data_IF_820000541440
#
_entry.id   IF_820000541440
#
_cell.length_a   1.000
_cell.length_b   1.000
_cell.length_c   1.000
_cell.angle_alpha   90.00
_cell.angle_beta   90.00
_cell.angle_gamma   90.00
#
_symmetry.space_group_name_H-M   'P 1'
#
loop_
_entity.id
_entity.type
_entity.pdbx_description
1 polymer ?
#
# COMPACT_ATOMS: atom_id res chain seq x y z
N UNK A 1 -0.23 -26.72 22.12
CA UNK A 1 -0.04 -26.17 20.67
C UNK A 1 -0.29 -24.80 20.17
N UNK A 2 1.16 -24.02 20.20
CA UNK A 2 1.26 -22.57 19.54
C UNK A 2 1.05 -22.80 18.04
N UNK A 3 -0.19 -22.46 17.58
CA UNK A 3 -0.41 -22.33 16.06
C UNK A 3 1.24 -21.42 15.80
N UNK A 4 1.62 -21.92 14.99
CA UNK A 4 3.13 -20.96 14.36
C UNK A 4 1.82 -20.25 12.88
N UNK A 5 1.20 -19.10 13.44
CA UNK A 5 1.22 -18.01 12.63
C UNK A 5 2.39 -17.82 11.70
N UNK A 6 2.22 -18.42 10.36
CA UNK A 6 2.98 -17.80 9.16
C UNK A 6 2.83 -16.12 9.24
N UNK A 7 3.48 -15.77 9.77
CA UNK A 7 3.93 -14.41 9.38
C UNK A 7 4.24 -14.17 8.34
N UNK A 8 3.20 -13.40 7.33
CA UNK A 8 3.08 -13.35 5.47
C UNK A 8 3.01 -11.82 5.64
N UNK A 9 3.81 -11.86 4.72
CA UNK A 9 4.05 -10.37 4.17
C UNK A 9 2.51 -9.93 4.17
N UNK A 10 2.36 -8.69 4.39
CA UNK A 10 1.09 -7.71 4.00
C UNK A 10 1.09 -6.66 3.28
N UNK A 11 -0.22 -6.41 2.61
CA UNK A 11 -0.07 -5.01 1.87
C UNK A 11 -0.61 -4.25 2.54
N UNK A 12 -0.16 -2.53 2.26
CA UNK A 12 -0.72 -2.20 3.08
C UNK A 12 -1.99 -1.17 2.04
N UNK A 13 -2.27 -1.24 1.47
CA UNK A 13 -3.16 -1.18 0.51
C UNK A 13 -4.48 -2.07 0.88
N UNK A 14 -5.89 -1.68 1.06
CA UNK A 14 -6.72 -2.40 0.98
C UNK A 14 -7.87 -1.66 0.92
N UNK A 15 -9.35 -3.10 1.03
CA UNK A 15 -10.40 -2.52 0.71
C UNK A 15 -11.55 -3.34 1.71
N UNK A 16 -12.73 -3.13 2.22
CA UNK A 16 -13.40 -3.37 2.81
C UNK A 16 -14.86 -3.03 2.76
N UNK A 17 -15.46 -3.82 2.46
CA UNK A 17 -17.03 -3.38 2.91
C UNK A 17 -17.63 -5.02 3.10
N UNK A 18 -19.06 -3.85 4.05
CA UNK A 18 -20.00 -4.92 4.36
C UNK A 18 -21.29 -4.41 4.79
N UNK A 19 -22.49 -4.74 5.22
CA UNK A 19 -23.59 -4.18 4.41
C UNK A 19 -24.14 -5.23 5.57
N UNK A 20 -25.72 -4.99 6.23
CA UNK A 20 -26.43 -5.44 6.94
C UNK A 20 -27.79 -4.50 6.70
N UNK A 21 -29.07 -5.53 7.24
CA UNK A 21 -30.52 -4.92 7.71
C UNK A 21 -30.58 -4.88 8.50
N UNK A 22 -31.42 -3.91 9.11
CA UNK A 22 -31.95 -3.70 10.59
C UNK A 22 -33.73 -3.44 10.37
N UNK A 23 -34.25 -3.63 10.70
CA UNK A 23 -35.41 -3.39 10.47
C UNK A 23 -35.56 -2.88 8.63
N UNK A 24 -36.04 -1.56 8.60
CA UNK A 24 -36.39 -0.65 7.10
C UNK A 24 -34.63 -0.07 6.72
N UNK A 25 -33.79 -0.48 7.61
CA UNK A 25 -32.70 0.63 7.18
C UNK A 25 -31.33 -0.56 6.54
N UNK A 26 -31.03 -0.52 5.31
CA UNK A 26 -30.26 -0.76 5.14
C UNK A 26 -28.43 -0.35 5.57
N UNK A 27 -27.48 -0.46 6.53
CA UNK A 27 -26.28 -0.38 7.08
C UNK A 27 -25.13 -0.63 6.19
N UNK A 28 -24.63 0.22 5.66
CA UNK A 28 -23.20 0.34 4.41
C UNK A 28 -22.23 0.49 5.45
N UNK A 29 -21.16 -0.42 5.24
CA UNK A 29 -20.00 0.03 6.00
C UNK A 29 -18.99 0.06 4.69
N UNK A 30 -18.20 0.86 4.51
CA UNK A 30 -16.94 0.69 3.72
C UNK A 30 -15.48 1.29 4.28
N UNK A 31 -14.74 0.60 4.20
CA UNK A 31 -13.21 0.59 4.63
C UNK A 31 -12.05 0.60 4.02
N UNK A 32 -11.10 1.94 3.66
CA UNK A 32 -10.29 1.84 2.23
C UNK A 32 -9.28 2.48 2.90
N UNK A 33 -7.91 1.60 2.87
CA UNK A 33 -6.84 1.97 3.36
C UNK A 33 -5.66 2.13 1.94
N UNK A 34 -4.66 3.03 2.00
CA UNK A 34 -3.91 3.37 1.45
C UNK A 34 -2.43 3.45 2.77
N UNK A 35 -1.53 3.15 1.91
CA UNK A 35 0.25 3.34 2.80
C UNK A 35 -0.18 4.90 2.79
N UNK A 36 0.57 4.59 4.75
CA UNK A 36 1.06 5.74 5.42
C UNK A 36 2.17 5.05 6.52
N UNK A 37 2.96 6.14 6.78
CA UNK A 37 3.74 5.80 7.59
C UNK A 37 3.62 4.98 9.73
N UNK A 38 2.46 6.31 9.52
CA UNK A 38 1.39 6.65 11.18
C UNK A 38 0.17 5.94 10.44
N UNK A 39 -0.88 5.51 11.73
CA UNK A 39 -2.33 5.72 11.32
C UNK A 39 -2.53 6.71 11.26
N UNK A 40 -3.35 6.90 9.97
CA UNK A 40 -3.95 8.75 9.63
C UNK A 40 -5.56 8.14 9.05
N UNK A 41 -6.31 8.21 10.45
CA UNK A 41 -7.98 7.67 9.85
C UNK A 41 -8.97 8.67 9.97
N UNK A 42 -9.66 8.69 8.91
CA UNK A 42 -11.04 9.91 8.53
C UNK A 42 -12.02 8.89 8.52
N UNK A 43 -12.74 9.37 9.13
CA UNK A 43 -14.11 9.23 9.57
C UNK A 43 -15.24 9.56 8.96
N UNK A 44 -16.17 8.89 8.24
CA UNK A 44 -17.49 9.61 7.52
C UNK A 44 -18.69 8.67 8.54
N UNK A 45 -19.11 9.23 9.47
CA UNK A 45 -20.32 8.29 9.85
C UNK A 45 -21.45 8.76 10.06
N UNK A 46 -22.61 8.38 10.21
CA UNK A 46 -24.23 8.89 9.46
C UNK A 46 -24.59 9.48 11.23
N UNK A 47 -24.83 10.48 11.09
CA UNK A 47 -25.42 11.23 12.46
C UNK A 47 -25.87 10.41 13.31
N UNK A 48 -27.02 9.46 13.35
CA UNK A 48 -27.15 8.46 14.37
C UNK A 48 -26.07 7.80 15.06
N UNK A 49 -24.79 7.31 14.49
CA UNK A 49 -23.92 6.41 14.86
C UNK A 49 -22.54 7.56 15.84
N UNK A 50 -22.72 8.70 15.35
CA UNK A 50 -21.71 9.45 15.25
C UNK A 50 -21.26 9.03 17.38
N UNK A 51 -22.06 9.55 18.18
CA UNK A 51 -21.75 8.70 19.61
C UNK A 51 -20.68 7.48 19.84
N UNK A 52 -21.06 6.55 18.95
CA UNK A 52 -20.23 5.25 18.83
C UNK A 52 -19.09 5.49 17.86
N UNK A 53 -18.35 6.78 17.31
CA UNK A 53 -17.07 7.12 16.72
C UNK A 53 -15.94 6.64 17.24
N UNK A 54 -15.80 6.97 18.75
CA UNK A 54 -14.71 6.80 19.38
C UNK A 54 -14.35 5.29 19.40
N UNK A 55 -15.74 3.97 19.78
CA UNK A 55 -15.76 3.09 19.57
C UNK A 55 -14.77 1.88 18.14
N UNK A 56 -15.12 2.38 16.91
CA UNK A 56 -15.25 2.65 16.03
C UNK A 56 -13.89 2.44 15.63
N UNK A 57 -13.04 3.72 16.33
CA UNK A 57 -11.68 3.89 15.95
C UNK A 57 -10.85 3.19 16.51
N UNK A 58 -11.04 2.59 17.92
CA UNK A 58 -10.81 1.85 18.39
C UNK A 58 -10.65 0.70 17.83
N UNK A 59 -11.36 -0.01 17.40
CA UNK A 59 -11.70 -0.93 16.40
C UNK A 59 -10.36 -0.89 15.52
N UNK A 60 -10.91 0.01 14.93
CA UNK A 60 -10.32 -0.23 13.49
C UNK A 60 -8.20 0.19 13.81
N UNK A 61 -7.87 1.14 14.72
CA UNK A 61 -6.77 1.02 14.87
C UNK A 61 -6.49 -0.33 15.47
N UNK A 62 -7.06 -0.93 16.63
CA UNK A 62 -6.46 -2.45 17.44
C UNK A 62 -6.39 -3.52 15.91
N UNK A 63 -7.06 -3.39 14.67
CA UNK A 63 -6.61 -4.38 13.92
C UNK A 63 -6.00 -3.96 12.49
N UNK A 64 -5.70 -2.66 12.39
CA UNK A 64 -4.82 -2.06 11.70
C UNK A 64 -3.19 -1.59 12.14
N UNK A 65 -2.30 -1.64 12.29
CA UNK A 65 -1.43 -1.22 12.50
C UNK A 65 -0.72 0.28 11.72
N UNK A 66 -0.92 0.57 11.02
CA UNK A 66 -0.56 1.72 10.12
C UNK A 66 -1.17 1.79 8.92
N UNK A 67 -1.71 3.00 7.86
CA UNK A 67 -2.03 3.27 6.85
C UNK A 67 -3.18 4.69 7.12
N UNK A 68 -2.96 5.18 5.64
CA UNK A 68 -3.78 5.96 5.64
C UNK A 68 -5.43 5.39 5.54
N UNK A 69 -6.29 5.50 6.20
CA UNK A 69 -7.51 4.81 6.90
C UNK A 69 -9.19 5.54 6.50
N UNK A 70 -9.42 5.52 5.19
CA UNK A 70 -10.77 6.07 5.21
C UNK A 70 -12.01 5.50 5.42
N UNK A 71 -12.76 5.21 6.45
CA UNK A 71 -13.94 4.87 7.20
C UNK A 71 -15.09 5.79 6.61
N UNK A 72 -16.31 5.11 5.93
CA UNK A 72 -17.20 5.15 5.79
C UNK A 72 -18.37 4.63 6.71
N UNK A 73 -19.68 5.01 6.78
CA UNK A 73 -20.43 4.61 8.01
C UNK A 73 -22.48 5.67 7.04
N UNK A 74 -22.79 4.73 6.50
CA UNK A 74 -23.85 5.25 6.06
C UNK A 74 -25.36 4.44 6.17
N UNK A 75 -26.73 4.84 6.10
CA UNK A 75 -27.91 4.14 5.76
C UNK A 75 -28.16 4.92 4.49
N UNK A 76 -29.04 3.67 4.41
CA UNK A 76 -29.73 3.47 2.94
C UNK A 76 -31.61 3.32 3.50
N UNK A 77 -32.15 3.98 3.19
CA UNK A 77 -33.48 4.32 3.85
C UNK A 77 -34.32 3.97 2.32
N UNK A 78 -35.39 2.95 2.44
CA UNK A 78 -35.91 2.91 1.03
C UNK A 78 -36.81 4.29 0.90
N UNK A 79 -37.09 4.24 -0.27
CA UNK A 79 -37.17 6.01 -1.17
C UNK A 79 -39.13 5.87 -0.28
N UNK A 80 -39.32 4.88 -0.34
CA UNK A 80 -40.79 4.88 0.20
C UNK A 80 -41.36 6.07 1.63
N UNK A 81 -40.30 6.32 2.49
CA UNK A 81 -40.42 7.46 3.85
C UNK A 81 -39.73 8.60 3.46
N UNK A 82 -39.21 9.22 2.40
CA UNK A 82 -38.38 10.20 1.87
C UNK A 82 -39.25 11.57 2.38
N UNK A 83 -40.70 11.55 2.56
CA UNK A 83 -41.35 12.63 2.88
C UNK A 83 -41.19 13.29 4.04
N UNK A 84 -40.47 14.55 4.05
CA UNK A 84 -40.48 15.02 5.51
C UNK A 84 -41.69 15.51 6.06
N UNK A 85 -41.80 15.07 7.57
CA UNK A 85 -42.88 15.17 7.93
C UNK A 85 -43.47 16.59 8.39
N UNK A 86 -44.63 16.82 8.45
CA UNK A 86 -45.31 17.98 8.51
C UNK A 86 -45.58 18.08 10.42
N UNK A 87 -44.68 18.80 10.96
CA UNK A 87 -44.85 19.27 12.51
C UNK A 87 -46.19 19.82 12.57
N UNK A 88 -47.60 19.15 12.59
CA UNK A 88 -49.07 19.66 13.32
C UNK A 88 -49.05 20.93 13.98
N UNK A 89 -48.37 20.12 15.21
CA UNK A 89 -48.24 21.05 16.20
C UNK A 89 -47.96 22.39 16.23
N UNK A 90 -46.73 22.42 15.52
CA UNK A 90 -45.87 23.98 15.15
C UNK A 90 -46.94 24.41 14.44
N UNK A 91 -47.52 24.02 12.96
CA UNK A 91 -48.75 24.45 12.27
C UNK A 91 -49.55 25.01 13.05
N UNK A 92 -50.12 24.63 13.81
CA UNK A 92 -51.54 24.92 14.51
C UNK A 92 -51.16 26.24 15.52
N UNK A 93 -49.55 25.99 15.99
CA UNK A 93 -49.48 27.51 17.03
C UNK A 93 -49.18 28.31 15.84
N UNK A 94 -48.47 28.50 15.29
CA UNK A 94 -48.22 29.59 14.42
C UNK A 94 -49.59 30.00 13.55
N UNK A 95 -50.64 29.45 13.45
CA UNK A 95 -51.87 30.12 12.83
C UNK A 95 -52.65 30.55 14.30
N UNK A 96 -52.51 29.84 14.94
CA UNK A 96 -53.00 30.88 16.13
C UNK A 96 -52.54 31.75 16.54
N UNK A 97 -51.19 31.95 16.25
CA UNK A 97 -50.03 33.55 16.67
C UNK A 97 -50.80 34.31 15.12
N UNK A 98 -50.40 33.90 14.15
CA UNK A 98 -50.99 35.08 13.08
C UNK A 98 -52.15 35.17 13.31
N UNK A 99 -53.49 34.38 13.75
CA UNK A 99 -54.56 35.04 13.50
C UNK A 99 -54.74 36.25 14.90
N UNK A 100 -53.99 36.52 16.60
CA UNK A 100 -53.95 36.89 17.39
C UNK A 100 -53.37 37.95 16.36
N UNK A 101 -52.19 38.28 16.28
CA UNK A 101 -51.67 39.30 15.23
C UNK A 101 -52.29 40.03 14.41
N UNK A 102 -53.29 39.37 13.36
CA UNK A 102 -54.21 39.65 12.54
C UNK A 102 -55.47 39.93 13.14
N UNK A 103 -55.72 40.20 13.86
CA UNK A 103 -56.85 40.84 14.95
C UNK A 103 -56.58 41.66 16.18
N UNK A 104 -54.84 42.10 16.09
CA UNK A 104 -54.13 43.41 16.93
C UNK A 104 -54.22 44.48 16.11
N UNK A 105 -53.84 43.95 14.58
CA UNK A 105 -53.04 44.78 14.39
C UNK A 105 -53.98 45.34 12.66
N UNK A 106 -55.00 44.81 12.57
CA UNK A 106 -55.61 44.86 11.53
C UNK A 106 -55.29 44.75 10.18
N UNK A 107 -54.16 43.83 10.26
CA UNK A 107 -53.71 43.26 8.97
C UNK A 107 -54.60 42.20 8.24
N UNK A 108 -54.78 42.09 7.04
CA UNK A 108 -55.67 41.06 6.33
C UNK A 108 -54.75 39.90 6.75
N UNK A 109 -55.82 38.76 7.08
CA UNK A 109 -55.05 37.05 7.25
C UNK A 109 -54.93 36.95 5.88
N UNK A 110 -53.61 36.07 5.51
CA UNK A 110 -53.20 35.24 4.04
C UNK A 110 -53.93 34.39 3.81
N UNK A 111 -54.43 34.51 2.40
CA UNK A 111 -55.22 33.87 1.21
C UNK A 111 -54.67 32.83 1.63
N UNK A 112 -53.53 32.39 0.83
CA UNK A 112 -52.84 30.91 0.88
C UNK A 112 -52.15 30.48 2.42
N UNK A 113 -52.98 29.93 3.06
CA UNK A 113 -52.38 29.41 4.35
C UNK A 113 -51.34 28.47 4.64
N UNK A 114 -51.75 27.17 3.51
CA UNK A 114 -50.93 26.24 3.37
C UNK A 114 -49.32 26.73 2.76
N UNK A 115 -49.28 27.65 2.34
CA UNK A 115 -48.06 28.30 1.50
C UNK A 115 -47.28 28.99 2.97
N UNK A 116 -47.93 30.15 2.89
CA UNK A 116 -47.92 30.23 4.14
C UNK A 116 -46.95 29.66 5.59
N UNK A 117 -47.75 28.71 6.22
CA UNK A 117 -47.56 27.90 7.10
C UNK A 117 -46.62 26.95 6.92
N UNK A 118 -45.97 26.66 5.64
CA UNK A 118 -44.92 25.24 5.13
C UNK A 118 -43.70 26.11 5.03
N UNK A 119 -43.96 27.43 4.80
CA UNK A 119 -42.58 28.30 5.10
C UNK A 119 -42.11 28.32 6.59
N UNK A 120 -42.92 28.22 7.67
CA UNK A 120 -42.44 28.81 8.86
C UNK A 120 -41.27 28.14 8.87
N UNK A 121 -40.22 28.48 10.07
CA UNK A 121 -39.26 28.01 10.67
C UNK A 121 -39.69 26.29 11.00
N UNK A 122 -38.59 25.14 10.82
CA UNK A 122 -38.97 24.17 11.54
C UNK A 122 -40.75 23.70 11.58
N UNK A 123 -41.34 23.69 10.81
CA UNK A 123 -43.02 23.43 10.52
C UNK A 123 -42.19 21.78 9.68
N UNK A 124 -41.54 21.93 8.78
CA UNK A 124 -41.00 20.48 7.81
C UNK A 124 -39.89 20.40 8.98
N UNK A 125 -40.05 19.52 10.09
CA UNK A 125 -39.20 19.01 10.84
C UNK A 125 -38.26 17.61 9.69
N UNK A 126 -36.91 17.89 10.11
CA UNK A 126 -36.45 16.80 9.95
C UNK A 126 -36.91 15.52 11.07
N UNK A 127 -36.63 14.31 10.42
CA UNK A 127 -37.49 13.58 11.79
C UNK A 127 -36.82 13.11 12.83
N UNK A 128 -37.49 13.17 13.91
CA UNK A 128 -36.84 13.35 15.29
C UNK A 128 -35.33 12.11 15.37
N UNK A 129 -34.45 13.12 16.24
CA UNK A 129 -33.44 12.34 16.41
C UNK A 129 -33.78 11.07 16.67
N UNK A 130 -33.01 9.66 16.17
CA UNK A 130 -33.87 8.59 16.20
C UNK A 130 -32.55 7.87 17.72
N UNK A 131 -32.72 7.65 19.00
CA UNK A 131 -31.85 7.07 19.53
C UNK A 131 -31.55 5.77 18.92
N UNK A 132 -30.12 6.00 19.29
CA UNK A 132 -29.34 4.36 18.26
C UNK A 132 -29.65 3.21 19.92
N UNK A 133 -30.56 2.01 19.98
CA UNK A 133 -31.04 1.28 20.22
C UNK A 133 -29.31 0.27 20.28
N UNK A 134 -29.20 -0.34 21.27
CA UNK A 134 -28.15 -1.37 21.72
C UNK A 134 -28.71 -2.61 20.28
N UNK A 135 -29.55 -2.81 20.20
CA UNK A 135 -29.54 -4.06 19.52
C UNK A 135 -29.25 -3.30 17.94
N UNK A 136 -29.65 -2.49 17.31
CA UNK A 136 -29.42 -1.73 16.50
C UNK A 136 -27.63 -1.93 16.14
N UNK A 137 -26.79 -1.09 17.46
CA UNK A 137 -25.62 -0.95 17.65
C UNK A 137 -24.57 -2.12 17.29
N UNK A 138 -25.17 -3.79 17.69
CA UNK A 138 -24.42 -4.41 18.00
C UNK A 138 -24.48 -4.80 16.61
N UNK A 139 -25.62 -4.88 15.69
CA UNK A 139 -25.44 -5.26 14.52
C UNK A 139 -24.40 -4.30 13.48
N UNK A 140 -24.84 -2.96 13.71
CA UNK A 140 -23.80 -2.55 13.46
C UNK A 140 -21.93 -2.36 13.61
N UNK A 141 -21.81 -2.75 15.34
CA UNK A 141 -20.47 -3.26 15.47
C UNK A 141 -20.44 -4.76 14.68
N UNK A 142 -20.93 -5.57 14.28
CA UNK A 142 -20.99 -7.09 13.78
C UNK A 142 -20.32 -6.63 12.13
N UNK A 143 -20.98 -5.55 11.30
CA UNK A 143 -21.20 -4.97 10.20
C UNK A 143 -19.35 -4.45 10.16
N UNK A 144 -19.17 -3.67 11.16
CA UNK A 144 -17.62 -2.91 11.04
C UNK A 144 -17.13 -3.68 11.08
N UNK A 145 -17.03 -5.26 12.09
CA UNK A 145 -15.46 -6.23 12.60
C UNK A 145 -15.84 -7.01 10.55
N UNK A 146 -16.48 -7.05 10.46
CA UNK A 146 -17.14 -7.89 9.12
C UNK A 146 -16.07 -7.32 7.95
N UNK A 147 -16.58 -5.68 7.95
CA UNK A 147 -15.59 -5.15 7.05
C UNK A 147 -14.29 -4.75 6.77
N UNK A 148 -13.68 -5.10 8.54
CA UNK A 148 -12.46 -4.66 9.17
C UNK A 148 -11.41 -5.96 8.59
N UNK A 149 -12.06 -7.33 8.92
CA UNK A 149 -11.45 -8.36 8.09
C UNK A 149 -11.71 -9.40 6.75
N UNK A 150 -12.73 -8.26 5.98
CA UNK A 150 -12.05 -8.40 4.71
C UNK A 150 -11.23 -7.26 3.81
N UNK A 151 -10.87 -6.22 4.99
CA UNK A 151 -10.08 -5.33 4.16
C UNK A 151 -8.40 -6.29 5.23
N UNK A 152 -8.72 -6.73 6.09
CA UNK A 152 -7.40 -7.52 6.57
C UNK A 152 -6.97 -9.10 5.22
N UNK A 153 -7.71 -10.06 4.70
CA UNK A 153 -8.00 -11.04 4.46
C UNK A 153 -7.43 -10.25 2.84
N UNK A 154 -8.07 -9.23 2.75
CA UNK A 154 -7.25 -8.54 1.12
C UNK A 154 -5.98 -8.56 1.00
N UNK A 155 -5.22 -7.65 2.36
CA UNK A 155 -4.16 -7.63 2.68
C UNK A 155 -3.18 -8.53 2.03
N UNK A 156 -3.92 -10.05 2.96
CA UNK A 156 -2.99 -11.02 3.21
C UNK A 156 -2.92 -11.63 1.34
N UNK A 157 -4.48 -11.75 1.09
CA UNK A 157 -3.99 -12.14 -0.44
C UNK A 157 -3.25 -11.28 -1.10
N UNK A 158 -3.15 -9.93 -1.05
CA UNK A 158 -1.95 -9.01 -2.20
C UNK A 158 -0.98 -9.38 -1.30
N UNK A 159 -0.44 -9.61 -0.35
CA UNK A 159 0.89 -9.56 0.30
C UNK A 159 0.97 -11.15 -0.34
N UNK A 160 0.64 -12.66 0.04
CA UNK A 160 0.94 -13.28 -0.71
C UNK A 160 0.92 -13.58 -2.24
N UNK A 161 0.16 -12.68 -3.17
CA UNK A 161 0.71 -12.27 -4.66
C UNK A 161 1.82 -11.50 -4.92
N UNK A 162 2.74 -10.31 -3.90
CA UNK A 162 3.56 -9.94 -3.64
C UNK A 162 4.71 -10.96 -3.50
N UNK A 163 5.09 -12.06 -2.41
CA UNK A 163 5.73 -12.59 -2.14
C UNK A 163 6.17 -13.65 -3.16
N UNK A 164 5.30 -13.90 -3.75
CA UNK A 164 5.33 -14.89 -4.41
C UNK A 164 6.29 -14.27 -6.09
N UNK A 165 6.31 -13.00 -6.30
CA UNK A 165 6.62 -12.26 -7.53
C UNK A 165 8.41 -11.50 -6.61
N UNK A 166 8.40 -11.41 -5.55
CA UNK A 166 9.78 -11.03 -5.34
C UNK A 166 10.87 -12.56 -5.14
N UNK A 167 10.03 -13.53 -4.78
CA UNK A 167 10.52 -15.06 -4.67
C UNK A 167 11.44 -15.47 -6.23
N UNK A 168 10.19 -15.29 -7.26
CA UNK A 168 10.54 -15.30 -9.10
C UNK A 168 11.95 -14.45 -8.95
N UNK A 169 11.39 -13.23 -8.95
CA UNK A 169 12.70 -12.03 -8.89
C UNK A 169 14.13 -12.56 -8.35
N UNK A 170 13.74 -12.72 -7.29
CA UNK A 170 14.97 -13.35 -6.36
C UNK A 170 15.60 -14.58 -6.97
N UNK A 171 15.23 -15.71 -7.86
CA UNK A 171 15.84 -16.37 -8.41
C UNK A 171 15.91 -16.49 -9.82
N UNK A 172 15.62 -15.26 -10.28
CA UNK A 172 15.82 -14.81 -11.44
C UNK A 172 17.31 -14.19 -11.39
N UNK A 173 17.61 -13.49 -10.21
CA UNK A 173 18.62 -12.70 -10.02
C UNK A 173 19.87 -14.98 -9.47
N UNK A 174 19.77 -15.20 -8.96
CA UNK A 174 20.56 -16.04 -8.54
C UNK A 174 20.36 -16.70 -9.86
N UNK A 175 19.68 -17.65 -11.02
CA UNK A 175 19.74 -18.06 -11.76
C UNK A 175 20.84 -17.31 -12.64
N UNK A 176 20.75 -16.00 -13.23
CA UNK A 176 21.35 -15.23 -13.89
C UNK A 176 23.15 -15.11 -13.40
N UNK A 177 23.37 -14.92 -12.06
CA UNK A 177 24.32 -15.20 -11.21
C UNK A 177 25.43 -16.18 -11.68
N UNK A 178 24.79 -17.70 -11.07
CA UNK A 178 24.68 -18.42 -11.89
C UNK A 178 25.49 -18.97 -13.54
N UNK A 179 25.02 -18.30 -14.27
CA UNK A 179 25.20 -18.41 -15.59
C UNK A 179 26.65 -17.37 -15.66
N UNK A 180 26.90 -16.52 -15.24
CA UNK A 180 28.25 -15.94 -16.04
C UNK A 180 29.77 -16.87 -15.19
N UNK A 181 29.37 -17.98 -14.39
CA UNK A 181 30.74 -18.64 -14.55
C UNK A 181 31.21 -19.23 -15.39
N UNK A 182 30.49 -19.97 -16.47
CA UNK A 182 30.99 -20.20 -17.66
C UNK A 182 32.21 -19.32 -18.27
N UNK A 183 31.81 -18.18 -18.19
CA UNK A 183 32.30 -16.81 -19.36
C UNK A 183 33.11 -16.26 -18.36
N UNK A 184 33.59 -16.20 -17.11
CA UNK A 184 34.42 -15.99 -16.18
C UNK A 184 36.00 -16.74 -16.89
N UNK A 185 36.42 -17.78 -16.97
CA UNK A 185 37.02 -18.78 -18.03
C UNK A 185 37.22 -18.26 -18.88
N UNK A 186 36.83 -18.13 -19.93
CA UNK A 186 36.77 -17.65 -20.94
C UNK A 186 37.52 -16.31 -21.31
N UNK A 187 36.57 -15.04 -20.24
CA UNK A 187 37.49 -14.07 -20.13
C UNK A 187 38.84 -13.63 -19.97
N UNK A 188 39.27 -14.81 -18.88
CA UNK A 188 41.06 -14.73 -18.93
C UNK A 188 41.71 -15.20 -19.64
N UNK A 189 41.28 -16.39 -20.75
CA UNK A 189 41.61 -16.53 -21.21
C UNK A 189 42.07 -15.62 -22.90
N UNK A 190 40.42 -15.04 -22.95
CA UNK A 190 40.60 -13.79 -23.85
C UNK A 190 41.70 -12.77 -23.60
N UNK A 191 41.79 -12.02 -22.37
CA UNK A 191 42.46 -11.15 -21.60
C UNK A 191 43.95 -11.55 -21.82
N UNK A 192 44.30 -12.70 -21.76
CA UNK A 192 45.68 -13.57 -21.99
C UNK A 192 45.79 -12.89 -24.05
N UNK A 193 45.55 -13.54 -24.27
CA UNK A 193 45.58 -13.27 -25.55
C UNK A 193 45.67 -12.05 -26.01
N UNK A 194 45.13 -10.91 -26.15
CA UNK A 194 44.73 -9.48 -26.21
C UNK A 194 45.72 -8.94 -25.98
N UNK A 195 46.71 -9.31 -24.71
CA UNK A 195 47.93 -8.86 -23.99
C UNK A 195 49.28 -9.01 -25.08
N UNK A 196 48.89 -10.18 -25.38
CA UNK A 196 49.84 -10.74 -25.83
C UNK A 196 50.08 -10.86 -27.27
N UNK A 197 49.13 -10.48 -27.83
CA UNK A 197 48.88 -10.06 -29.39
C UNK A 197 49.23 -8.79 -29.46
N UNK A 198 48.82 -7.87 -28.47
CA UNK A 198 49.26 -6.17 -28.52
C UNK A 198 50.94 -6.43 -28.37
N UNK A 199 51.51 -6.94 -27.46
CA UNK A 199 52.93 -7.01 -27.23
C UNK A 199 53.53 -7.56 -28.90
N UNK A 200 53.20 -8.41 -29.20
CA UNK A 200 53.84 -9.18 -30.52
C UNK A 200 53.62 -7.87 -31.26
N UNK A 201 52.57 -7.26 -31.78
CA UNK A 201 52.31 -6.35 -32.84
C UNK A 201 52.91 -5.01 -32.23
N UNK A 202 53.53 -4.82 -31.36
CA UNK A 202 54.08 -3.12 -30.84
C UNK A 202 55.43 -3.13 -30.38
N UNK A 203 56.04 -4.91 -30.42
CA UNK A 203 57.55 -4.37 -29.99
C UNK A 203 58.43 -5.32 -30.53
N UNK A 204 59.03 -5.27 -31.52
CA UNK A 204 60.06 -6.09 -32.38
C UNK A 204 60.89 -6.87 -31.34
N UNK A 205 61.50 -6.85 -30.12
CA UNK A 205 61.98 -7.35 -29.50
C UNK A 205 61.99 -7.74 -28.10
N UNK A 206 62.42 -8.79 -27.70
CA UNK A 206 62.06 -10.25 -26.56
C UNK A 206 61.60 -9.32 -25.31
N UNK A 207 60.23 -9.79 -24.83
CA UNK A 207 60.02 -9.26 -24.00
C UNK A 207 60.18 -10.46 -22.61
N UNK A 208 60.33 -9.76 -21.28
CA UNK A 208 60.49 -10.30 -20.15
C UNK A 208 59.08 -10.87 -19.81
N UNK A 209 59.15 -12.41 -19.97
CA UNK A 209 57.89 -12.89 -20.13
C UNK A 209 57.66 -13.40 -18.25
N UNK A 210 58.45 -12.97 -17.06
CA UNK A 210 58.27 -12.42 -15.84
C UNK A 210 57.31 -11.85 -15.59
N UNK A 211 57.73 -10.40 -16.17
CA UNK A 211 57.04 -9.30 -16.26
C UNK A 211 55.56 -9.04 -17.00
N UNK A 212 55.63 -9.95 -18.07
CA UNK A 212 53.76 -9.82 -18.63
C UNK A 212 53.21 -11.16 -17.73
N UNK A 213 53.38 -12.02 -16.64
CA UNK A 213 52.77 -12.76 -16.06
C UNK A 213 52.63 -12.00 -15.03
N UNK A 214 53.70 -11.39 -14.55
CA UNK A 214 52.96 -10.51 -13.24
C UNK A 214 52.08 -9.23 -13.62
N UNK A 215 52.07 -8.61 -14.67
CA UNK A 215 50.75 -7.50 -15.08
C UNK A 215 49.38 -8.66 -15.39
N UNK A 216 49.49 -9.81 -15.66
CA UNK A 216 48.54 -10.50 -16.09
C UNK A 216 47.79 -10.76 -15.19
N UNK A 217 48.87 -11.28 -13.81
CA UNK A 217 48.24 -11.71 -12.31
C UNK A 217 47.18 -10.22 -11.81
N UNK A 218 47.94 -9.55 -11.88
CA UNK A 218 47.29 -7.76 -11.50
C UNK A 218 46.16 -7.88 -12.23
N UNK A 219 46.01 -7.94 -13.62
CA UNK A 219 44.97 -7.42 -14.44
C UNK A 219 44.10 -8.54 -13.99
N UNK A 220 44.24 -9.74 -13.64
CA UNK A 220 43.24 -10.94 -13.34
C UNK A 220 42.60 -10.54 -12.10
N UNK A 221 43.68 -10.35 -10.99
CA UNK A 221 43.00 -9.71 -9.50
C UNK A 221 41.85 -8.92 -9.32
N UNK A 222 42.27 -7.11 -10.42
CA UNK A 222 41.86 -6.38 -10.75
C UNK A 222 40.10 -6.58 -11.06
N UNK A 223 40.18 -7.58 -12.24
CA UNK A 223 38.78 -8.04 -12.44
C UNK A 223 38.16 -9.02 -11.82
N UNK A 224 39.13 -9.68 -10.86
CA UNK A 224 37.83 -10.75 -10.15
C UNK A 224 36.29 -10.39 -9.41
N UNK A 225 35.82 -11.50 -9.42
CA UNK A 225 34.29 -10.72 -9.22
C UNK A 225 33.34 -11.55 -7.92
N UNK A 226 34.56 -12.73 -7.58
CA UNK A 226 34.26 -13.69 -6.54
C UNK A 226 33.58 -13.33 -5.49
N UNK A 227 34.06 -12.71 -4.56
CA UNK A 227 33.93 -11.77 -4.08
C UNK A 227 32.28 -10.96 -3.88
N UNK A 228 31.83 -10.39 -4.96
CA UNK A 228 30.66 -9.54 -5.53
C UNK A 228 29.60 -10.90 -5.35
N UNK A 229 30.22 -11.71 -5.87
CA UNK A 229 29.29 -12.98 -6.13
C UNK A 229 29.05 -13.41 -5.03
N UNK A 230 29.97 -13.66 -3.75
CA UNK A 230 29.33 -14.32 -2.63
C UNK A 230 28.96 -13.04 -1.84
N UNK A 231 28.78 -12.03 -2.10
CA UNK A 231 28.09 -10.70 -1.50
C UNK A 231 26.59 -10.69 -1.80
N UNK A 232 26.86 -10.70 -3.47
CA UNK A 232 25.44 -10.97 -3.81
C UNK A 232 24.33 -11.89 -2.99
N UNK A 233 25.26 -13.35 -3.63
CA UNK A 233 24.10 -14.43 -2.99
C UNK A 233 23.69 -14.20 -1.63
N UNK A 234 24.60 -13.87 -0.73
CA UNK A 234 24.55 -13.60 0.62
C UNK A 234 23.45 -12.53 0.74
N UNK A 235 23.25 -11.33 -0.30
CA UNK A 235 21.82 -10.37 0.22
C UNK A 235 20.69 -11.25 -0.55
N UNK A 236 20.89 -12.08 -1.67
CA UNK A 236 19.62 -12.55 -1.83
C UNK A 236 18.95 -13.58 -1.10
N UNK A 237 20.03 -14.22 -0.33
CA UNK A 237 19.54 -15.43 0.90
C UNK A 237 19.29 -14.39 2.38
N UNK A 238 19.58 -13.45 2.26
CA UNK A 238 19.22 -12.27 3.53
C UNK A 238 17.70 -11.45 3.19
N UNK A 239 17.83 -11.48 1.77
CA UNK A 239 16.33 -10.81 1.73
C UNK A 239 15.20 -11.95 1.72
N UNK A 240 15.36 -13.00 1.20
CA UNK A 240 14.17 -14.19 1.65
C UNK A 240 14.17 -14.46 3.09
N UNK A 241 15.24 -14.31 3.88
CA UNK A 241 15.35 -14.51 5.30
C UNK A 241 14.16 -13.17 6.34
N UNK A 242 14.56 -12.34 5.47
CA UNK A 242 14.22 -11.12 5.83
C UNK A 242 12.40 -10.90 5.67
N UNK A 243 12.01 -11.50 4.12
CA UNK A 243 10.66 -11.68 3.51
C UNK A 243 9.81 -12.74 5.05
N UNK A 244 10.68 -14.19 5.03
CA UNK A 244 9.82 -14.85 6.12
C UNK A 244 10.07 -14.00 7.27
N UNK A 245 10.33 -12.85 7.92
CA UNK A 245 10.71 -12.44 9.06
C UNK A 245 8.96 -11.98 9.66
N UNK A 246 8.25 -11.46 8.22
CA UNK A 246 6.93 -10.84 8.75
C UNK A 246 6.21 -9.32 8.13
N UNK A 247 5.27 -8.79 8.67
CA UNK A 247 5.03 -7.30 7.97
C UNK A 247 6.02 -6.42 8.76
N UNK A 248 6.03 -5.15 8.17
CA UNK A 248 6.82 -3.80 8.50
C UNK A 248 8.32 -3.91 8.14
N UNK A 249 8.76 -5.15 6.61
CA UNK A 249 10.19 -5.33 6.91
C UNK A 249 10.53 -4.56 5.44
N UNK A 250 9.42 -4.10 4.95
CA UNK A 250 9.99 -3.30 3.71
C UNK A 250 10.92 -1.81 3.50
N UNK A 251 11.18 -1.31 4.44
CA UNK A 251 12.38 -0.46 4.72
C UNK A 251 13.68 -1.27 4.55
N UNK A 252 14.03 -2.59 5.14
CA UNK A 252 14.77 -3.54 5.55
C UNK A 252 14.78 -3.51 4.14
N UNK A 253 13.96 -4.71 3.30
CA UNK A 253 13.91 -5.07 2.28
C UNK A 253 14.55 -4.25 1.08
N UNK A 254 13.65 -2.97 0.86
CA UNK A 254 14.62 -1.66 0.24
C UNK A 254 16.09 -1.32 0.67
N UNK A 255 16.83 -1.58 1.56
CA UNK A 255 17.68 -1.56 1.99
C UNK A 255 19.26 -2.46 1.30
N UNK A 256 18.13 -4.19 1.21
CA UNK A 256 18.69 -5.24 0.91
C UNK A 256 18.79 -4.81 -0.45
N UNK A 257 18.00 -5.07 -0.94
CA UNK A 257 18.06 -4.44 -2.70
C UNK A 257 18.75 -3.70 -2.92
N UNK A 258 19.20 -2.14 -2.57
CA UNK A 258 20.44 -1.27 -2.46
C UNK A 258 21.40 -2.05 -2.65
N UNK A 259 21.81 -2.42 -1.64
CA UNK A 259 23.28 -3.43 -1.59
C UNK A 259 23.04 -3.93 -2.77
N UNK A 260 22.32 -5.57 -2.89
CA UNK A 260 22.10 -5.89 -4.39
C UNK A 260 22.88 -4.99 -5.64
N UNK A 261 22.45 -4.21 -5.89
CA UNK A 261 22.14 -3.28 -6.86
C UNK A 261 24.06 -2.51 -7.03
N UNK A 262 24.47 -2.45 -5.57
CA UNK A 262 25.63 -2.28 -5.56
C UNK A 262 26.70 -3.29 -6.33
N UNK A 263 26.56 -4.36 -5.46
CA UNK A 263 27.36 -5.67 -6.12
C UNK A 263 26.89 -6.40 -7.60
N UNK A 264 25.88 -5.99 -7.87
CA UNK A 264 25.35 -6.26 -9.60
C UNK A 264 26.28 -5.04 -10.36
N UNK A 265 26.47 -3.68 -9.65
CA UNK A 265 26.91 -2.41 -10.15
C UNK A 265 28.67 -2.39 -10.50
N UNK A 266 29.28 -3.50 -9.59
CA UNK A 266 30.63 -3.73 -8.84
C UNK A 266 30.70 -4.43 -10.18
N UNK A 267 30.26 -6.16 -10.26
CA UNK A 267 30.15 -7.48 -11.42
C UNK A 267 30.19 -6.36 -12.85
N UNK A 268 29.09 -5.56 -13.09
CA UNK A 268 29.37 -5.07 -14.39
C UNK A 268 30.55 -4.19 -14.35
N UNK A 269 31.08 -3.16 -13.68
CA UNK A 269 32.01 -2.67 -13.98
C UNK A 269 33.67 -3.39 -14.27
N UNK A 270 33.99 -4.97 -13.44
CA UNK A 270 34.68 -5.53 -13.77
C UNK A 270 34.17 -6.36 -14.91
N UNK A 271 33.50 -6.58 -15.54
CA UNK A 271 33.14 -7.56 -16.55
C UNK A 271 33.39 -7.10 -17.69
N UNK A 272 34.57 -7.20 -18.01
CA UNK A 272 34.93 -6.82 -19.45
C UNK A 272 34.92 -8.24 -20.78
N UNK A 273 33.38 -8.30 -20.57
CA UNK A 273 33.17 -9.71 -21.56
C UNK A 273 31.65 -9.14 -21.96
N UNK A 274 31.08 -9.26 -23.19
CA UNK A 274 29.12 -9.04 -23.85
C UNK A 274 28.48 -9.33 -22.64
N UNK A 275 28.79 -10.94 -23.10
CA UNK A 275 27.47 -11.69 -22.27
C UNK A 275 27.13 -11.48 -20.75
N UNK A 276 28.69 -11.14 -20.12
CA UNK A 276 28.44 -10.76 -18.75
C UNK A 276 27.90 -9.68 -18.25
N UNK A 277 28.25 -8.46 -19.25
CA UNK A 277 27.59 -7.14 -19.15
C UNK A 277 25.97 -7.80 -19.70
N UNK A 278 25.46 -8.60 -20.96
CA UNK A 278 24.37 -8.85 -21.11
C UNK A 278 23.52 -9.33 -19.98
N UNK A 279 24.33 -10.27 -19.23
CA UNK A 279 23.52 -11.00 -17.69
C UNK A 279 23.42 -9.99 -16.73
N UNK A 280 24.54 -9.01 -16.76
CA UNK A 280 24.38 -7.72 -15.66
C UNK A 280 22.86 -6.92 -15.89
N UNK A 281 23.09 -6.67 -17.20
CA UNK A 281 21.88 -5.88 -17.49
C UNK A 281 20.36 -6.68 -17.00
N UNK A 282 19.94 -7.93 -17.49
CA UNK A 282 19.33 -8.72 -17.27
C UNK A 282 18.56 -8.75 -15.52
N UNK A 283 19.47 -8.95 -15.00
CA UNK A 283 19.87 -8.80 -13.00
C UNK A 283 19.57 -7.39 -12.33
N UNK A 284 20.20 -6.61 -13.37
CA UNK A 284 19.40 -4.93 -13.27
C UNK A 284 18.13 -4.86 -12.94
N UNK A 285 17.72 -5.35 -13.70
CA UNK A 285 15.62 -5.41 -14.86
C UNK A 285 15.21 -6.16 -14.26
N UNK A 286 15.43 -6.92 -13.60
CA UNK A 286 14.83 -8.21 -12.15
C UNK A 286 15.11 -7.17 -11.02
N UNK A 287 16.46 -6.46 -10.32
CA UNK A 287 16.40 -5.76 -9.29
C UNK A 287 15.33 -4.46 -9.31
N UNK A 288 15.37 -3.72 -10.55
CA UNK A 288 14.69 -2.42 -10.73
C UNK A 288 13.16 -2.81 -10.36
N UNK A 289 12.25 -3.97 -10.79
CA UNK A 289 11.51 -4.36 -10.63
C UNK A 289 10.82 -4.95 -9.38
N UNK A 290 11.82 -5.74 -8.39
CA UNK A 290 11.70 -5.58 -6.99
C UNK A 290 11.62 -4.19 -6.21
N UNK A 291 12.87 -2.94 -6.69
CA UNK A 291 12.46 -1.80 -6.18
C UNK A 291 11.23 -0.81 -6.58
N UNK A 292 10.57 -1.50 -7.69
CA UNK A 292 8.59 -0.89 -7.65
C UNK A 292 8.40 -1.41 -6.81
N UNK A 293 8.29 -3.43 -6.87
CA UNK A 293 7.33 -3.26 -6.44
C UNK A 293 7.67 -2.59 -4.15
N UNK A 294 8.68 -3.18 -3.70
CA UNK A 294 8.71 -2.01 -2.73
C UNK A 294 8.16 -1.09 -2.88
N UNK A 295 8.41 -0.04 -3.70
CA UNK A 295 7.77 1.52 -3.43
C UNK A 295 6.63 1.16 -3.57
N UNK A 296 5.49 0.61 -4.59
CA UNK A 296 4.41 -0.04 -3.96
C UNK A 296 3.59 -0.16 -2.69
N UNK A 297 4.38 -1.37 -2.47
CA UNK A 297 4.22 -1.79 -0.92
C UNK A 297 4.16 -1.28 0.14
N UNK A 298 5.64 -0.04 0.16
CA UNK A 298 5.92 1.22 0.51
C UNK A 298 6.30 2.07 -0.12
N UNK A 299 5.11 3.71 -0.53
CA UNK A 299 5.96 4.84 -0.82
C UNK A 299 6.70 5.24 0.28
N UNK A 300 7.88 5.75 -0.24
CA UNK A 300 8.94 6.49 0.25
C UNK A 300 8.48 7.85 -0.66
N UNK A 301 8.78 8.59 0.24
CA UNK A 301 8.33 10.13 0.08
C UNK A 301 9.04 10.71 -1.52
N UNK A 302 7.83 10.70 -2.66
CA UNK A 302 9.04 11.63 -3.32
C UNK A 302 9.44 12.93 -2.26
N UNK A 303 10.46 13.08 -2.70
CA UNK A 303 11.23 13.99 -2.38
C UNK A 303 10.59 15.42 -3.82
N UNK A 304 9.68 16.36 -3.52
CA UNK A 304 9.71 17.65 -3.67
C UNK A 304 10.88 17.74 -3.83
N UNK A 305 11.51 18.04 -4.83
CA UNK A 305 12.98 18.92 -5.36
C UNK A 305 12.13 20.35 -5.79
N UNK A 306 11.96 20.78 -4.55
CA UNK A 306 11.51 22.26 -4.96
C UNK A 306 12.90 22.91 -5.53
#
# INVERSE_FOLDING_TARGET
>A
MQKNILVMIQSMTGYGKATAIFGEKKINVEIKSLNSKAMDLSTRIAPLYREKEMEIRNMISKSLERGKVDFSLWIEKDVSDTATPINAALVENYYNQIKSISEMTHIPMPEDWFATLLRMPDVLTKADVQELSEDEWEVVRRVVEEAINHLVDFRKQEGTALEKKFNEKIDNIERLLKSIEPYETERVAKIRERITDALEKTISVDYDKNRLEQELIYYIEKLDINEEKQRLSNHLRYFRETMAGGHGQGKKLGFIAQEMGREINTTGSKSNHAEMQNIVVQMKDELEQILSLIHISEPTRLRCIS
#
